data_IF_339626545509
#
_entry.id   IF_339626545509
#
_cell.length_a   1.000
_cell.length_b   1.000
_cell.length_c   1.000
_cell.angle_alpha   90.00
_cell.angle_beta   90.00
_cell.angle_gamma   90.00
#
_symmetry.space_group_name_H-M   'P 1'
#
loop_
_entity.id
_entity.type
_entity.pdbx_description
1 polymer ?
#
# COMPACT_ATOMS: atom_id res chain seq x y z
N UNK A 1 -26.22 -20.94 17.37
CA UNK A 1 -26.77 -20.28 15.69
C UNK A 1 -27.55 -21.52 15.45
N UNK A 2 -28.19 -22.18 16.38
CA UNK A 2 -28.97 -23.26 15.85
C UNK A 2 -30.26 -23.09 15.80
N UNK A 3 -31.17 -21.81 16.48
CA UNK A 3 -32.21 -21.44 16.08
C UNK A 3 -32.83 -20.11 14.64
N UNK A 4 -31.44 -19.76 14.26
CA UNK A 4 -31.17 -19.01 13.03
C UNK A 4 -31.86 -19.96 11.93
N UNK A 5 -32.46 -18.78 10.54
CA UNK A 5 -32.35 -19.16 9.81
C UNK A 5 -31.01 -19.48 8.74
N UNK A 6 -30.45 -18.65 8.95
CA UNK A 6 -29.05 -18.81 8.33
C UNK A 6 -28.13 -20.39 8.94
N UNK A 7 -28.44 -21.15 10.40
CA UNK A 7 -28.11 -21.88 11.03
C UNK A 7 -28.53 -23.50 10.54
N UNK A 8 -29.62 -23.44 9.56
CA UNK A 8 -30.44 -24.02 9.02
C UNK A 8 -30.29 -24.69 7.82
N UNK A 9 -29.43 -23.61 6.84
CA UNK A 9 -28.86 -24.04 5.80
C UNK A 9 -27.45 -24.75 5.72
N UNK A 10 -27.12 -25.69 4.59
CA UNK A 10 -26.15 -26.36 4.49
C UNK A 10 -25.14 -25.68 4.69
N UNK A 11 -23.83 -25.60 4.81
CA UNK A 11 -22.52 -24.84 4.82
C UNK A 11 -22.09 -25.04 3.53
N UNK A 12 -22.73 -25.09 2.61
CA UNK A 12 -21.89 -24.86 1.08
C UNK A 12 -22.86 -23.45 1.18
N UNK A 13 -24.10 -23.27 1.42
CA UNK A 13 -24.85 -22.30 1.14
C UNK A 13 -24.69 -21.34 1.99
N UNK A 14 -24.45 -21.52 3.27
CA UNK A 14 -23.83 -20.00 4.07
C UNK A 14 -22.51 -19.58 3.65
N UNK A 15 -21.48 -20.73 3.11
CA UNK A 15 -20.13 -19.98 2.57
C UNK A 15 -20.32 -19.15 1.25
N UNK A 16 -21.63 -19.58 0.45
CA UNK A 16 -21.76 -18.85 -0.74
C UNK A 16 -22.57 -17.27 -0.22
N UNK A 17 -23.00 -17.33 0.54
CA UNK A 17 -23.62 -16.04 1.27
C UNK A 17 -22.82 -15.10 1.81
N UNK A 18 -22.04 -15.86 2.18
CA UNK A 18 -21.07 -15.31 3.07
C UNK A 18 -19.87 -14.61 1.63
N UNK A 19 -19.31 -15.44 0.82
CA UNK A 19 -18.82 -14.64 -0.16
C UNK A 19 -19.19 -13.72 -0.88
N UNK A 20 -20.34 -13.62 -1.35
CA UNK A 20 -20.73 -12.11 -1.43
C UNK A 20 -21.09 -10.94 -0.50
N UNK A 21 -21.25 -11.03 0.64
CA UNK A 21 -21.20 -10.60 1.84
C UNK A 21 -19.98 -9.94 2.34
N UNK A 22 -18.60 -10.80 2.10
CA UNK A 22 -17.21 -10.23 2.42
C UNK A 22 -16.28 -9.98 1.47
N UNK A 23 -16.71 -10.18 -0.26
CA UNK A 23 -15.49 -9.77 -0.92
C UNK A 23 -16.21 -8.30 -1.36
N UNK A 24 -15.13 -7.38 -2.12
CA UNK A 24 -15.22 -6.42 -2.33
C UNK A 24 -14.36 -6.43 -3.66
N UNK A 25 -15.03 -5.46 -4.49
CA UNK A 25 -14.66 -5.14 -5.91
C UNK A 25 -13.48 -4.35 -5.66
N UNK A 26 -13.50 -3.17 -4.94
CA UNK A 26 -12.59 -2.41 -4.60
C UNK A 26 -11.81 -3.03 -3.50
N UNK A 27 -10.28 -2.87 -3.77
CA UNK A 27 -9.10 -2.83 -2.58
C UNK A 27 -9.27 -2.56 -1.15
N UNK A 28 -9.25 -3.20 -0.56
CA UNK A 28 -9.56 -2.70 1.22
C UNK A 28 -8.29 -1.64 1.78
N UNK A 29 -8.13 -0.50 1.76
CA UNK A 29 -7.02 0.45 2.14
C UNK A 29 -7.49 -0.16 3.80
N UNK A 30 -6.17 -0.39 4.75
CA UNK A 30 -5.68 -0.45 5.80
C UNK A 30 -5.03 1.01 6.11
N UNK A 31 -5.51 2.04 6.78
CA UNK A 31 -4.66 2.83 7.61
C UNK A 31 -3.81 2.29 8.73
N UNK A 32 -2.18 2.04 8.47
CA UNK A 32 -1.69 1.75 9.91
C UNK A 32 -1.66 3.29 10.83
N UNK A 33 -2.02 2.69 12.09
CA UNK A 33 -1.45 3.53 13.36
C UNK A 33 -0.99 3.31 14.45
N UNK A 34 0.31 3.57 14.49
CA UNK A 34 1.36 3.48 15.60
C UNK A 34 0.36 4.26 16.76
N UNK A 35 0.50 3.24 17.65
CA UNK A 35 -0.12 4.00 19.35
C UNK A 35 1.22 3.42 20.22
N UNK A 36 1.72 4.21 21.26
CA UNK A 36 2.49 3.19 22.22
C UNK A 36 2.22 1.91 22.28
N UNK A 37 3.01 1.12 21.92
CA UNK A 37 3.13 -0.26 22.63
C UNK A 37 2.56 -1.09 20.99
N UNK A 38 1.25 -0.22 20.51
CA UNK A 38 0.80 -1.42 19.56
C UNK A 38 0.49 -0.74 18.24
N UNK A 39 1.20 -1.50 16.65
CA UNK A 39 0.58 -1.28 16.21
C UNK A 39 -1.32 -1.81 15.63
N UNK A 40 -1.69 -0.60 15.36
CA UNK A 40 -3.27 -0.91 14.67
C UNK A 40 -3.92 -0.36 12.96
N UNK A 41 -4.28 -1.64 12.31
CA UNK A 41 -4.73 -1.68 11.42
C UNK A 41 -5.97 -1.24 11.27
N UNK A 42 -6.82 -0.20 10.53
CA UNK A 42 -8.09 0.16 10.66
C UNK A 42 -8.58 0.27 9.19
N UNK A 43 -9.32 -0.86 8.67
CA UNK A 43 -9.81 -0.05 7.16
C UNK A 43 -10.55 0.88 7.11
N UNK A 44 -10.14 1.90 6.16
CA UNK A 44 -10.78 2.85 5.53
C UNK A 44 -12.70 3.11 5.33
N UNK A 45 -12.41 2.16 4.47
CA UNK A 45 -13.98 1.44 4.26
C UNK A 45 -14.33 0.02 3.47
N UNK A 46 -14.87 -0.27 3.26
CA UNK A 46 -16.18 -0.12 3.89
C UNK A 46 -16.06 -0.71 5.26
N UNK A 47 -17.09 -0.68 5.82
CA UNK A 47 -17.73 -1.29 7.34
C UNK A 47 -17.81 -2.79 7.06
N UNK A 48 -17.04 -3.67 6.42
CA UNK A 48 -17.61 -5.33 6.59
C UNK A 48 -17.23 -5.81 8.22
N UNK A 49 -16.50 -5.10 8.69
CA UNK A 49 -16.04 -5.73 9.86
C UNK A 49 -17.46 -5.92 10.53
N UNK A 50 -18.44 -5.60 10.63
CA UNK A 50 -19.79 -6.21 11.27
C UNK A 50 -20.11 -7.66 11.11
N UNK A 51 -19.58 -8.30 10.53
CA UNK A 51 -19.78 -9.94 9.79
C UNK A 51 -18.90 -9.91 10.73
N UNK A 52 -17.96 -9.89 11.13
CA UNK A 52 -16.86 -10.22 12.30
C UNK A 52 -17.51 -10.13 13.64
N UNK A 53 -17.76 -9.56 14.07
CA UNK A 53 -18.56 -9.08 15.04
C UNK A 53 -20.04 -10.08 15.87
N UNK A 54 -20.52 -10.83 15.25
CA UNK A 54 -21.93 -11.34 14.92
C UNK A 54 -21.61 -12.42 16.40
N UNK A 55 -21.13 -14.10 15.81
CA UNK A 55 -20.76 -14.99 16.29
C UNK A 55 -19.74 -16.19 16.24
N UNK A 56 -19.03 -16.71 16.81
CA UNK A 56 -17.95 -17.00 16.57
C UNK A 56 -17.68 -18.15 15.23
N UNK A 57 -19.21 -18.76 15.00
CA UNK A 57 -18.97 -19.53 14.11
C UNK A 57 -18.82 -18.41 12.64
N UNK A 58 -19.82 -17.38 12.85
CA UNK A 58 -20.18 -16.52 11.50
C UNK A 58 -18.22 -16.16 11.21
N UNK A 59 -17.70 -15.54 12.11
CA UNK A 59 -16.20 -15.12 12.37
C UNK A 59 -15.73 -15.82 11.53
N UNK A 60 -15.18 -17.21 12.10
CA UNK A 60 -14.56 -18.66 11.35
C UNK A 60 -14.53 -18.55 9.81
N UNK A 61 -16.34 -18.82 9.22
CA UNK A 61 -16.49 -19.05 8.53
C UNK A 61 -16.14 -17.67 7.65
N UNK A 62 -16.83 -16.70 7.60
CA UNK A 62 -16.22 -15.79 6.98
C UNK A 62 -14.63 -15.19 6.84
N UNK A 63 -14.20 -15.09 7.64
CA UNK A 63 -12.54 -14.98 8.34
C UNK A 63 -11.78 -15.55 6.82
N UNK A 64 -11.96 -16.50 6.72
CA UNK A 64 -11.24 -17.33 5.34
C UNK A 64 -10.90 -16.46 4.22
N UNK A 65 -12.69 -16.51 3.86
CA UNK A 65 -13.00 -16.00 2.70
C UNK A 65 -12.66 -14.64 2.20
N UNK A 66 -12.89 -13.45 3.50
CA UNK A 66 -12.40 -12.25 3.22
C UNK A 66 -11.46 -12.02 3.05
N UNK A 67 -10.38 -12.98 3.74
CA UNK A 67 -8.76 -12.64 3.59
C UNK A 67 -8.42 -13.08 2.02
N UNK A 68 -8.88 -14.18 2.00
CA UNK A 68 -8.83 -15.28 0.61
C UNK A 68 -9.18 -14.49 -0.84
N UNK A 69 -10.61 -13.69 -0.90
CA UNK A 69 -11.13 -12.84 -1.79
C UNK A 69 -11.11 -11.66 -1.74
N UNK A 70 -10.16 -10.54 -0.70
CA UNK A 70 -9.69 -9.27 -0.76
C UNK A 70 -8.94 -9.21 -1.40
N UNK A 71 -8.81 -7.93 -2.01
CA UNK A 71 -7.17 -6.98 -2.01
C UNK A 71 -7.07 -6.33 -1.02
N UNK A 72 -5.55 -6.23 0.01
CA UNK A 72 -5.84 -5.35 0.75
C UNK A 72 -4.81 -4.42 0.32
N UNK A 73 -4.68 -3.27 0.73
CA UNK A 73 -3.73 -1.73 0.50
C UNK A 73 -3.59 -1.31 1.76
N UNK A 74 -2.06 -1.62 2.19
CA UNK A 74 -1.54 -1.09 3.86
C UNK A 74 -1.35 0.16 2.99
N UNK A 75 -1.73 0.88 3.36
CA UNK A 75 -1.23 2.65 3.65
C UNK A 75 -0.80 3.02 4.67
N UNK A 76 0.94 3.69 4.43
CA UNK A 76 1.53 3.97 5.75
C UNK A 76 2.68 5.07 5.27
N UNK A 77 2.21 6.02 6.03
CA UNK A 77 2.98 7.37 5.69
C UNK A 77 4.41 7.49 6.34
N UNK A 78 5.01 6.51 7.08
CA UNK A 78 6.22 6.17 6.96
C UNK A 78 6.79 4.86 7.67
N UNK A 79 7.78 4.78 6.44
CA UNK A 79 8.30 3.07 6.08
C UNK A 79 9.06 2.91 7.66
N UNK A 80 9.72 3.94 7.84
CA UNK A 80 10.70 3.54 9.35
C UNK A 80 10.07 3.13 10.35
N UNK A 81 8.73 3.19 10.86
CA UNK A 81 8.00 2.92 11.51
C UNK A 81 6.86 2.27 11.54
N UNK A 82 6.60 1.56 10.16
CA UNK A 82 5.76 0.45 9.87
C UNK A 82 7.05 -0.96 10.38
N UNK A 83 6.64 -0.62 11.74
CA UNK A 83 7.66 -1.95 12.40
C UNK A 83 7.21 -3.16 12.21
N UNK A 84 8.28 -4.11 12.25
CA UNK A 84 8.48 -5.45 11.69
C UNK A 84 6.69 -5.97 12.09
N UNK A 85 6.20 -5.58 13.00
CA UNK A 85 4.98 -6.37 13.77
C UNK A 85 4.00 -6.47 12.94
N UNK A 86 3.39 -4.97 11.90
CA UNK A 86 2.22 -5.16 10.95
C UNK A 86 2.17 -6.03 9.83
N UNK A 87 3.42 -5.62 9.33
CA UNK A 87 3.81 -6.77 8.28
C UNK A 87 4.11 -7.92 8.68
N UNK A 88 4.47 -8.50 9.03
CA UNK A 88 4.98 -9.29 9.97
C UNK A 88 3.58 -10.26 10.50
N UNK A 89 2.66 -9.80 11.35
CA UNK A 89 1.18 -10.14 11.23
C UNK A 89 0.73 -10.24 10.26
N UNK A 90 0.66 -9.20 9.26
CA UNK A 90 -0.37 -10.00 7.87
C UNK A 90 0.38 -11.11 6.85
N UNK A 91 1.67 -11.12 7.45
CA UNK A 91 2.33 -11.60 5.90
C UNK A 91 3.36 -12.87 6.36
N UNK A 92 3.32 -12.92 7.82
CA UNK A 92 3.98 -14.21 8.40
C UNK A 92 3.00 -15.88 8.52
N UNK A 93 3.31 -16.86 8.39
CA UNK A 93 2.83 -18.35 8.38
C UNK A 93 1.71 -18.04 9.01
N UNK A 94 1.68 -17.36 10.83
CA UNK A 94 0.83 -17.80 11.11
C UNK A 94 -0.45 -16.40 10.82
N UNK A 95 -0.22 -15.45 10.38
CA UNK A 95 -1.44 -14.56 9.51
C UNK A 95 -2.15 -15.55 8.73
N UNK A 96 -3.69 -14.66 8.32
CA UNK A 96 -4.43 -14.92 7.75
C UNK A 96 -4.10 -15.04 6.02
N UNK A 97 -4.32 -16.33 5.53
CA UNK A 97 -3.57 -16.25 4.26
C UNK A 97 -4.32 -15.34 3.02
N UNK A 98 -3.61 -14.04 3.42
CA UNK A 98 -4.19 -13.12 2.17
C UNK A 98 -3.80 -13.41 0.96
N UNK A 99 -4.51 -13.65 0.36
CA UNK A 99 -4.04 -13.79 -1.27
C UNK A 99 -3.18 -12.72 -2.28
N UNK A 100 -3.99 -11.69 -2.00
CA UNK A 100 -3.98 -10.34 -2.61
C UNK A 100 -3.90 -8.95 -1.30
N UNK A 101 -2.28 -8.82 -1.15
CA UNK A 101 -1.90 -8.22 0.08
C UNK A 101 -1.14 -6.95 -1.01
N UNK A 102 -1.22 -5.92 -0.52
CA UNK A 102 -0.10 -4.70 -1.33
C UNK A 102 0.16 -3.66 -0.13
N UNK A 103 1.21 -3.48 -0.34
CA UNK A 103 1.97 -2.21 0.67
C UNK A 103 1.80 -1.48 -0.13
N UNK A 104 1.46 -0.27 0.06
CA UNK A 104 1.55 1.59 -0.52
C UNK A 104 2.22 2.13 0.72
N UNK A 105 3.64 2.50 0.89
CA UNK A 105 3.50 3.76 1.76
C UNK A 105 4.27 5.11 0.73
N UNK A 106 3.33 6.25 1.63
CA UNK A 106 3.03 7.14 0.96
C UNK A 106 3.94 8.21 1.59
N UNK A 107 4.97 8.80 0.72
CA UNK A 107 5.53 9.77 0.87
C UNK A 107 4.76 11.33 -0.35
N UNK A 108 3.84 11.44 0.94
CA UNK A 108 3.27 12.24 0.93
C UNK A 108 4.64 14.14 0.51
N UNK A 109 4.86 13.94 -0.24
CA UNK A 109 5.83 15.26 -0.53
C UNK A 109 5.10 16.18 -1.16
N UNK A 110 4.18 16.45 -0.71
CA UNK A 110 3.23 17.91 -1.59
C UNK A 110 4.22 19.17 -2.22
N UNK A 111 4.99 19.01 -2.79
CA UNK A 111 5.42 20.51 -3.12
C UNK A 111 5.13 21.62 -2.80
N UNK A 112 5.21 22.31 -1.75
CA UNK A 112 4.34 23.83 -1.86
C UNK A 112 5.39 24.60 -3.67
N UNK A 113 3.44 24.97 -4.19
CA UNK A 113 3.56 25.46 -5.52
C UNK A 113 4.34 26.50 -5.51
N UNK A 114 4.78 27.77 -4.77
CA UNK A 114 5.31 28.84 -3.98
C UNK A 114 6.09 29.20 -2.87
N UNK A 115 6.83 28.01 -2.65
CA UNK A 115 7.91 28.10 -1.51
C UNK A 115 9.45 27.52 -2.07
N UNK A 116 10.28 28.92 -2.00
CA UNK A 116 11.61 28.79 -2.03
C UNK A 116 12.11 27.06 -1.31
N UNK A 117 11.97 26.14 -2.37
CA UNK A 117 12.37 24.82 -2.15
C UNK A 117 13.68 24.99 -1.74
N UNK A 118 14.31 24.40 -0.91
CA UNK A 118 16.14 24.01 -0.47
C UNK A 118 16.29 22.63 -1.54
N UNK A 119 16.23 22.66 -2.38
CA UNK A 119 16.51 22.08 -3.75
C UNK A 119 17.61 20.38 -3.06
N UNK A 120 18.16 20.85 -2.03
CA UNK A 120 18.87 19.11 -2.10
C UNK A 120 18.15 18.38 -1.02
N UNK A 121 17.33 19.23 0.20
CA UNK A 121 16.96 18.69 1.31
C UNK A 121 15.62 17.68 0.60
N UNK A 122 15.05 18.41 -0.44
CA UNK A 122 13.68 17.19 -0.64
C UNK A 122 13.92 15.96 -1.46
N UNK A 123 15.22 16.12 -2.71
CA UNK A 123 15.60 14.60 -2.98
C UNK A 123 16.61 14.00 -2.50
N UNK A 124 17.81 14.51 -1.61
CA UNK A 124 17.94 13.79 -0.36
C UNK A 124 16.93 12.83 0.19
N UNK A 125 15.92 13.57 0.77
CA UNK A 125 15.02 12.95 2.12
C UNK A 125 14.13 12.14 1.19
N UNK A 126 13.89 11.96 -0.10
CA UNK A 126 13.33 11.43 -1.20
C UNK A 126 14.40 9.70 -1.18
N UNK A 127 15.17 10.50 -1.93
CA UNK A 127 16.40 9.38 -1.64
C UNK A 127 16.74 8.42 -0.69
N UNK A 128 16.90 9.23 0.51
CA UNK A 128 17.13 8.35 2.06
C UNK A 128 15.85 7.72 2.60
N UNK A 129 14.82 7.90 2.20
CA UNK A 129 13.16 7.22 2.30
C UNK A 129 13.84 5.95 1.20
N UNK A 130 13.80 5.77 0.23
CA UNK A 130 13.96 4.84 -0.87
C UNK A 130 15.13 4.40 -0.38
N UNK A 131 16.36 4.26 -0.34
CA UNK A 131 17.43 3.72 0.11
C UNK A 131 17.71 3.07 1.89
N UNK A 132 16.45 3.87 2.55
CA UNK A 132 15.88 2.86 3.88
C UNK A 132 15.05 2.01 3.75
N UNK A 133 14.48 1.61 2.80
CA UNK A 133 14.20 1.02 2.35
C UNK A 133 14.37 -0.44 1.72
N UNK A 134 14.92 -0.78 3.26
CA UNK A 134 15.39 -2.49 3.02
C UNK A 134 14.80 -3.66 2.28
N UNK A 135 14.53 -3.48 0.76
CA UNK A 135 13.54 -3.85 -0.06
C UNK A 135 14.02 -5.29 0.20
N UNK A 136 14.99 -6.34 0.71
CA UNK A 136 15.16 -7.71 1.28
C UNK A 136 14.37 -8.06 2.23
N UNK A 137 14.40 -7.10 3.19
CA UNK A 137 13.86 -7.58 4.35
C UNK A 137 12.44 -7.58 4.74
N UNK A 138 11.77 -6.12 3.56
CA UNK A 138 10.15 -6.25 3.24
C UNK A 138 9.90 -7.54 2.42
N UNK A 139 11.00 -7.74 1.61
CA UNK A 139 10.31 -9.13 0.72
C UNK A 139 10.74 -10.63 1.64
N UNK A 140 11.27 -10.52 2.55
CA UNK A 140 12.15 -11.49 3.80
C UNK A 140 10.52 -12.01 4.87
N UNK A 141 10.08 -10.50 5.21
CA UNK A 141 9.03 -10.49 6.18
C UNK A 141 7.41 -10.76 5.49
N UNK A 142 7.66 -11.36 4.06
CA UNK A 142 6.19 -11.01 3.37
C UNK A 142 6.60 -11.94 2.59
N UNK A 143 6.78 -13.52 2.26
CA UNK A 143 6.85 -14.43 0.97
C UNK A 143 5.22 -14.30 0.43
N UNK A 144 4.10 -14.02 1.51
CA UNK A 144 3.01 -14.36 0.72
C UNK A 144 2.48 -12.96 0.30
N UNK A 145 3.34 -11.72 0.03
CA UNK A 145 3.02 -10.54 -0.52
C UNK A 145 2.82 -10.63 -1.96
N UNK A 146 1.99 -10.99 -2.87
CA UNK A 146 1.87 -11.34 -3.88
C UNK A 146 2.20 -9.63 -5.38
N UNK A 147 2.09 -8.47 -4.45
CA UNK A 147 2.06 -7.00 -4.69
C UNK A 147 2.84 -6.39 -3.53
N UNK A 148 3.83 -5.63 -3.86
CA UNK A 148 4.69 -5.25 -2.88
C UNK A 148 5.01 -3.81 -3.73
N UNK A 149 4.69 -2.70 -3.32
CA UNK A 149 4.80 -1.80 -4.54
C UNK A 149 5.02 -0.40 -3.56
N UNK A 150 6.17 0.77 -3.67
CA UNK A 150 6.27 1.93 -2.83
C UNK A 150 5.59 3.04 -3.89
N UNK A 151 5.21 4.01 -3.08
CA UNK A 151 4.43 5.06 -4.24
C UNK A 151 4.80 6.47 -3.22
N UNK A 152 4.98 7.41 -4.21
CA UNK A 152 5.25 8.78 -3.90
C UNK A 152 4.61 9.87 -5.30
N UNK A 153 4.22 10.54 -4.26
CA UNK A 153 3.72 11.99 -5.36
C UNK A 153 4.15 12.94 -5.26
N UNK A 154 5.36 13.25 -6.13
CA UNK A 154 6.56 13.90 -6.07
C UNK A 154 6.05 15.63 -6.88
N UNK A 155 4.22 15.76 -7.68
CA UNK A 155 3.80 17.04 -8.00
C UNK A 155 2.85 16.43 -8.72
N UNK A 156 1.79 17.27 -8.87
CA UNK A 156 0.34 17.15 -9.38
C UNK A 156 0.77 16.59 -10.95
N UNK A 157 0.22 15.52 -10.97
CA UNK A 157 0.26 14.50 -12.27
C UNK A 157 1.62 13.99 -12.52
N UNK A 158 2.47 13.74 -11.37
CA UNK A 158 3.79 13.13 -11.43
C UNK A 158 3.51 12.01 -10.02
N UNK A 159 3.71 10.65 -10.23
CA UNK A 159 3.65 10.14 -9.65
C UNK A 159 4.44 8.67 -9.81
N UNK A 160 5.19 8.37 -8.72
CA UNK A 160 5.72 7.36 -8.60
C UNK A 160 5.47 5.95 -7.92
N UNK A 161 5.16 5.25 -8.64
CA UNK A 161 4.82 3.84 -8.02
C UNK A 161 5.96 2.60 -8.38
N UNK A 162 6.78 2.06 -7.78
CA UNK A 162 8.19 1.03 -7.56
C UNK A 162 7.11 0.46 -7.15
N UNK A 163 7.48 -0.91 -7.96
CA UNK A 163 7.36 -2.61 -7.64
C UNK A 163 8.92 -2.97 -7.07
N UNK A 164 8.61 -3.19 -5.91
CA UNK A 164 9.63 -3.65 -5.12
C UNK A 164 10.12 -5.05 -5.33
N UNK A 165 9.23 -6.07 -5.77
CA UNK A 165 9.42 -7.39 -6.60
C UNK A 165 10.93 -7.32 -7.58
N UNK A 166 10.35 -6.02 -8.46
CA UNK A 166 11.11 -5.21 -10.07
C UNK A 166 11.73 -4.66 -9.64
N UNK A 167 12.69 -4.00 -8.55
CA UNK A 167 12.85 -2.71 -8.15
C UNK A 167 13.44 -1.99 -9.10
N UNK A 168 14.53 -2.40 -9.83
CA UNK A 168 15.35 -1.76 -10.74
C UNK A 168 14.23 -1.72 -12.19
N UNK A 169 13.51 -2.47 -12.67
CA UNK A 169 13.04 -2.65 -13.89
C UNK A 169 11.89 -1.53 -13.97
N UNK A 170 11.37 -1.79 -12.95
CA UNK A 170 10.12 -0.76 -12.32
C UNK A 170 10.36 0.81 -12.03
N UNK A 171 11.89 0.78 -11.40
CA UNK A 171 11.72 2.30 -11.02
C UNK A 171 12.42 3.15 -12.66
N UNK A 172 13.41 2.09 -13.97
CA UNK A 172 13.57 2.62 -15.04
C UNK A 172 12.07 2.76 -15.58
N UNK A 173 11.18 2.21 -15.57
CA UNK A 173 10.16 2.48 -16.58
C UNK A 173 9.30 3.58 -16.60
N UNK A 174 9.42 4.01 -14.68
CA UNK A 174 8.70 5.28 -13.90
C UNK A 174 9.65 6.06 -14.18
N UNK A 175 11.20 5.98 -13.94
CA UNK A 175 11.51 7.26 -14.42
C UNK A 175 11.58 8.17 -15.89
N UNK A 176 11.91 6.48 -16.97
CA UNK A 176 11.29 7.21 -18.25
C UNK A 176 9.72 8.05 -18.59
N UNK A 177 9.16 7.07 -18.26
CA UNK A 177 7.46 7.90 -18.15
C UNK A 177 7.59 9.04 -17.23
N UNK A 178 8.11 9.40 -16.32
CA UNK A 178 8.40 10.89 -15.23
C UNK A 178 8.98 11.57 -16.13
N UNK A 179 10.26 11.47 -17.19
CA UNK A 179 11.21 12.27 -18.29
C UNK A 179 10.24 12.77 -19.23
N UNK A 180 9.23 12.12 -19.41
CA UNK A 180 8.52 12.35 -21.01
C UNK A 180 7.45 13.44 -19.96
N UNK A 181 6.64 13.28 -18.99
CA UNK A 181 6.27 14.23 -18.57
C UNK A 181 7.02 15.70 -18.17
N UNK A 182 8.15 15.10 -17.79
CA UNK A 182 9.52 16.48 -17.86
C UNK A 182 9.40 17.65 -19.14
N UNK A 183 9.12 16.85 -20.12
CA UNK A 183 9.23 17.16 -21.13
C UNK A 183 7.60 18.10 -22.03
N UNK A 184 6.88 17.50 -21.09
CA UNK A 184 5.71 18.06 -21.39
C UNK A 184 5.42 19.55 -20.35
N UNK A 185 6.39 19.27 -19.13
CA UNK A 185 6.46 20.55 -18.76
C UNK A 185 6.90 21.85 -19.08
N UNK A 186 8.43 21.50 -19.94
CA UNK A 186 9.13 22.34 -20.77
C UNK A 186 8.44 23.09 -21.55
N UNK A 187 8.07 22.36 -22.56
CA UNK A 187 6.84 22.88 -23.76
C UNK A 187 5.82 23.54 -23.21
N UNK A 188 5.04 23.64 -22.14
CA UNK A 188 4.27 24.30 -21.57
C UNK A 188 4.77 25.51 -20.73
N UNK A 189 6.04 26.25 -21.28
CA UNK A 189 6.53 27.03 -20.03
C UNK A 189 6.88 26.74 -18.53
N UNK A 190 6.63 25.61 -18.06
CA UNK A 190 7.25 25.35 -16.71
C UNK A 190 8.58 24.74 -16.96
N UNK A 191 9.08 25.90 -16.89
CA UNK A 191 10.97 25.72 -16.72
C UNK A 191 11.01 24.81 -15.92
N UNK A 192 10.97 25.68 -14.37
CA UNK A 192 11.13 25.70 -12.85
C UNK A 192 11.21 24.07 -12.46
N UNK A 193 9.41 24.05 -12.45
CA UNK A 193 9.30 22.82 -11.89
C UNK A 193 9.56 21.71 -12.89
N UNK A 194 9.80 21.69 -14.23
CA UNK A 194 11.04 20.69 -15.00
C UNK A 194 11.82 20.56 -14.26
N UNK A 195 12.81 21.68 -13.88
CA UNK A 195 13.95 21.64 -13.71
C UNK A 195 14.25 20.85 -12.51
N UNK A 196 13.04 20.73 -11.33
CA UNK A 196 13.25 20.84 -10.19
C UNK A 196 13.49 18.97 -10.43
N UNK A 197 12.03 18.49 -11.05
CA UNK A 197 11.81 16.86 -10.90
C UNK A 197 13.37 16.32 -11.77
N UNK A 198 13.84 16.95 -13.13
CA UNK A 198 14.87 16.12 -13.49
C UNK A 198 15.99 15.52 -12.77
N UNK A 199 16.01 16.81 -11.36
CA UNK A 199 17.36 16.52 -10.30
C UNK A 199 16.70 15.81 -9.55
N UNK A 200 15.36 14.95 -8.76
CA UNK A 200 14.96 14.16 -8.05
C UNK A 200 15.12 13.12 -9.03
N UNK A 201 14.67 13.08 -10.54
CA UNK A 201 14.68 12.11 -11.32
C UNK A 201 16.10 11.41 -11.19
N UNK A 202 17.20 12.09 -11.78
CA UNK A 202 18.62 12.17 -11.84
C UNK A 202 19.10 11.11 -10.52
N UNK A 203 18.90 12.04 -8.95
CA UNK A 203 18.76 11.32 -7.96
C UNK A 203 18.68 9.76 -7.52
N UNK A 204 17.52 9.21 -8.55
CA UNK A 204 16.82 8.51 -8.53
C UNK A 204 17.64 7.49 -9.33
N UNK A 205 18.39 7.45 -10.40
CA UNK A 205 19.31 6.70 -11.25
C UNK A 205 20.71 6.95 -10.85
N UNK A 206 21.18 7.43 -9.89
CA UNK A 206 22.50 7.43 -9.77
C UNK A 206 23.03 6.40 -9.01
N UNK A 207 21.93 5.81 -8.34
CA UNK A 207 22.61 4.33 -7.31
C UNK A 207 21.96 3.37 -8.54
#
# INVERSE_FOLDING_TARGET
>A
MEASRLGKLAPELRNRIWEYAVAQDEPIKLSVFVVPDRVRCKPQSPNITWVFKTCKQIHEECATMFYANNTFIVESDDFGTCSESSLTMLATQDGPKIQDLSLQGLAALSLPIDAPLDRHMYSQDLADEVQGLDSNKLLALAPNLRHLSWFAIICEGVTIKIDLRNYWDSLRTIVAAARERVANFRQAGKYELAQQLEGVLNALEAD
#
